data_IF_487654938508
#
_entry.id   IF_487654938508
#
_cell.length_a   1.000
_cell.length_b   1.000
_cell.length_c   1.000
_cell.angle_alpha   90.00
_cell.angle_beta   90.00
_cell.angle_gamma   90.00
#
_symmetry.space_group_name_H-M   'P 1'
#
loop_
_entity.id
_entity.type
_entity.pdbx_description
1 polymer ?
#
# COMPACT_ATOMS: atom_id res chain seq x y z
N UNK A 1 0.26 -17.97 -4.67
CA UNK A 1 -0.58 -17.81 -3.24
C UNK A 1 -0.86 -16.32 -2.89
N UNK A 2 -2.12 -16.25 -2.66
CA UNK A 2 -2.58 -14.60 -1.81
C UNK A 2 -1.67 -14.26 -0.64
N UNK A 3 -1.42 -12.91 -1.27
CA UNK A 3 -0.34 -12.75 -0.05
C UNK A 3 -1.11 -12.76 1.54
N UNK A 4 -0.19 -13.10 2.33
CA UNK A 4 -1.04 -12.80 3.93
C UNK A 4 -1.52 -11.06 4.49
N UNK A 5 -2.62 -11.66 5.13
CA UNK A 5 -3.54 -10.05 5.31
C UNK A 5 -3.52 -10.36 6.92
N UNK A 6 -3.13 -9.19 7.58
CA UNK A 6 -3.27 -8.97 8.47
C UNK A 6 -4.24 -7.46 9.01
N UNK A 7 -5.24 -7.44 9.61
CA UNK A 7 -6.09 -6.39 9.37
C UNK A 7 -6.36 -6.11 11.60
N UNK A 8 -5.70 -6.94 11.94
CA UNK A 8 -6.04 -6.89 13.45
C UNK A 8 -5.92 -5.21 14.22
N UNK A 9 -5.26 -4.46 13.39
CA UNK A 9 -5.81 -3.07 14.02
C UNK A 9 -6.23 -1.97 13.20
N UNK A 10 -7.03 -2.66 11.97
CA UNK A 10 -8.01 -1.86 11.35
C UNK A 10 -9.34 -2.12 11.64
N UNK A 11 -9.81 -0.63 11.65
CA UNK A 11 -11.70 -0.85 11.81
C UNK A 11 -12.09 -1.71 11.20
N UNK A 12 -11.54 -1.42 9.67
CA UNK A 12 -12.71 -2.33 8.70
C UNK A 12 -13.19 -0.96 7.31
N UNK A 13 -13.01 0.63 8.38
CA UNK A 13 -13.80 1.50 7.47
C UNK A 13 -12.83 1.97 6.50
N UNK A 14 -13.39 2.35 5.25
CA UNK A 14 -12.61 2.98 3.87
C UNK A 14 -12.89 1.92 2.81
N UNK A 15 -13.92 2.29 1.96
CA UNK A 15 -14.48 1.72 0.66
C UNK A 15 -13.33 1.49 0.09
N UNK A 16 -12.47 2.79 0.33
CA UNK A 16 -10.95 2.62 -1.11
C UNK A 16 -10.39 1.43 -0.58
N UNK A 17 -10.01 1.91 0.82
CA UNK A 17 -8.83 0.62 1.28
C UNK A 17 -9.07 -0.67 1.16
N UNK A 18 -10.47 -1.21 1.50
CA UNK A 18 -10.62 -2.43 1.20
C UNK A 18 -10.54 -2.62 -0.42
N UNK A 19 -10.89 -1.94 -1.09
CA UNK A 19 -10.73 -1.87 -2.83
C UNK A 19 -9.05 -2.45 -3.00
N UNK A 20 -8.42 -1.26 -2.55
CA UNK A 20 -6.80 -1.50 -2.21
C UNK A 20 -6.43 -3.07 -2.09
N UNK A 21 -6.56 -3.48 -0.32
CA UNK A 21 -5.82 -4.51 -0.09
C UNK A 21 -6.27 -5.47 -0.84
N UNK A 22 -7.46 -5.90 -1.60
CA UNK A 22 -8.04 -7.06 -2.25
C UNK A 22 -6.87 -6.62 -3.57
N UNK A 23 -6.84 -5.55 -4.14
CA UNK A 23 -5.66 -5.82 -5.39
C UNK A 23 -4.35 -6.16 -4.90
N UNK A 24 -3.99 -5.37 -3.79
CA UNK A 24 -2.46 -5.87 -3.34
C UNK A 24 -2.55 -7.04 -3.23
N UNK A 25 -3.34 -7.97 -2.97
CA UNK A 25 -3.08 -8.82 -2.59
C UNK A 25 -2.78 -10.10 -3.69
N UNK A 26 -3.34 -9.43 -5.07
CA UNK A 26 -3.75 -10.07 -6.47
C UNK A 26 -1.89 -9.77 -6.83
N UNK A 27 -1.47 -8.99 -6.66
CA UNK A 27 -0.33 -8.34 -7.49
C UNK A 27 0.99 -9.47 -6.70
N UNK A 28 1.72 -9.89 -8.25
CA UNK A 28 2.50 -10.80 -7.75
C UNK A 28 4.11 -10.14 -7.57
N UNK A 29 4.34 -10.17 -6.19
CA UNK A 29 5.40 -10.10 -5.91
C UNK A 29 5.26 -9.29 -4.34
N UNK A 30 3.96 -9.15 -4.14
CA UNK A 30 3.37 -8.45 -2.57
C UNK A 30 3.33 -9.98 -1.52
N UNK A 31 3.82 -10.13 -0.61
CA UNK A 31 3.94 -11.36 0.27
C UNK A 31 3.36 -11.02 1.05
N UNK A 32 3.06 -9.84 2.02
CA UNK A 32 2.69 -9.73 3.01
C UNK A 32 1.42 -8.07 2.57
N UNK A 33 0.24 -7.88 3.56
CA UNK A 33 -0.32 -6.86 3.72
C UNK A 33 -0.78 -6.53 5.20
N UNK A 34 -0.48 -5.61 5.53
CA UNK A 34 -1.21 -5.22 7.26
C UNK A 34 -1.61 -3.82 6.99
N UNK A 35 -3.16 -3.46 7.47
CA UNK A 35 -3.69 -2.61 7.40
C UNK A 35 -3.54 -2.01 8.77
N UNK A 36 -3.76 -0.59 9.08
CA UNK A 36 -3.51 -0.51 10.41
C UNK A 36 -4.73 1.10 10.29
N UNK A 37 -5.06 1.51 11.50
CA UNK A 37 -5.59 2.80 11.30
C UNK A 37 -5.03 3.74 11.73
N UNK A 38 -4.77 5.10 11.33
CA UNK A 38 -3.93 5.92 11.48
C UNK A 38 -4.82 7.01 12.64
N UNK A 39 -3.88 7.74 13.44
CA UNK A 39 -4.17 8.47 14.46
C UNK A 39 -5.27 9.44 14.70
N UNK A 40 -5.05 9.95 12.92
CA UNK A 40 -5.36 10.94 12.36
C UNK A 40 -6.96 11.23 11.68
N UNK A 41 -7.64 9.94 12.12
CA UNK A 41 -9.18 9.49 11.48
C UNK A 41 -10.01 10.64 12.26
N UNK A 42 -10.83 11.33 11.92
CA UNK A 42 -11.57 12.51 12.60
C UNK A 42 -12.93 12.32 11.86
N UNK A 43 -14.09 12.66 12.63
CA UNK A 43 -15.50 12.71 12.27
C UNK A 43 -16.09 14.23 12.58
N UNK A 44 -16.15 14.59 11.86
CA UNK A 44 -16.74 16.23 12.04
C UNK A 44 -18.41 16.72 11.60
N UNK A 45 -18.57 17.56 12.47
CA UNK A 45 -20.53 18.12 11.73
C UNK A 45 -20.69 17.81 10.08
N UNK A 46 -19.42 18.29 9.51
CA UNK A 46 -19.50 18.39 7.98
C UNK A 46 -18.83 17.39 6.80
N UNK A 47 -18.02 16.89 7.56
CA UNK A 47 -17.37 15.98 7.32
C UNK A 47 -16.83 14.72 7.91
N UNK A 48 -16.45 13.34 7.15
CA UNK A 48 -15.82 12.17 7.69
C UNK A 48 -14.69 11.91 7.43
N UNK A 49 -13.57 11.99 8.12
CA UNK A 49 -12.04 11.73 7.17
C UNK A 49 -11.45 10.35 7.84
N UNK A 50 -11.14 9.91 7.24
CA UNK A 50 -10.81 8.38 7.38
C UNK A 50 -9.30 8.24 6.84
N UNK A 51 -8.54 7.99 7.88
CA UNK A 51 -6.61 8.08 7.54
C UNK A 51 -6.86 6.56 7.79
N UNK A 52 -5.96 5.58 6.92
CA UNK A 52 -5.29 4.22 7.00
C UNK A 52 -4.10 4.08 6.76
N UNK A 53 -3.08 3.45 7.04
CA UNK A 53 -2.09 2.86 6.56
C UNK A 53 -1.89 1.48 6.28
N UNK A 54 -1.10 1.08 5.40
CA UNK A 54 -0.82 -0.24 4.61
C UNK A 54 0.53 -0.43 4.47
N UNK A 55 0.84 -1.56 5.04
CA UNK A 55 2.59 -1.82 5.01
C UNK A 55 2.53 -3.42 4.66
N UNK A 56 3.18 -3.52 3.25
CA UNK A 56 3.31 -4.26 2.39
C UNK A 56 4.48 -4.73 2.67
N UNK A 57 4.50 -6.03 2.06
CA UNK A 57 6.01 -6.94 2.50
C UNK A 57 6.48 -7.62 1.19
N UNK A 58 7.30 -7.17 0.45
CA UNK A 58 7.65 -7.64 -1.33
C UNK A 58 8.58 -9.13 -0.54
N UNK A 59 7.94 -10.15 -1.43
CA UNK A 59 8.75 -11.51 -1.73
C UNK A 59 10.30 -11.24 -1.85
N UNK A 60 10.60 -12.27 -1.76
CA UNK A 60 12.04 -12.11 -1.90
C UNK A 60 12.70 -13.39 -2.79
N UNK A 61 13.34 -13.34 -4.06
CA UNK A 61 14.03 -14.48 -5.15
C UNK A 61 15.67 -13.77 -4.85
N UNK A 62 15.71 -15.51 -4.78
CA UNK A 62 17.06 -15.75 -5.25
C UNK A 62 17.50 -15.72 -6.41
N UNK A 63 18.57 -14.88 -6.65
CA UNK A 63 19.54 -14.34 -8.04
C UNK A 63 20.87 -14.85 -7.61
N UNK A 64 21.24 -16.21 -8.81
CA UNK A 64 22.72 -16.51 -8.60
C UNK A 64 23.01 -15.11 -9.37
N UNK A 65 24.60 -15.16 -9.17
CA UNK A 65 25.29 -14.00 -9.55
C UNK A 65 26.50 -14.31 -9.71
N UNK A 66 27.04 -14.25 -10.67
CA UNK A 66 28.45 -14.82 -11.25
C UNK A 66 29.51 -13.48 -10.20
N UNK A 67 29.95 -13.88 -9.10
CA UNK A 67 31.33 -12.73 -8.69
C UNK A 67 32.82 -13.77 -8.99
N UNK A 68 33.54 -12.57 -8.88
CA UNK A 68 34.86 -12.92 -8.79
C UNK A 68 34.96 -12.74 -7.00
N UNK A 69 35.92 -13.94 -6.74
CA UNK A 69 36.75 -13.65 -5.59
C UNK A 69 37.96 -13.60 -5.67
N UNK A 70 38.71 -13.00 -5.34
CA UNK A 70 40.15 -12.20 -5.47
C UNK A 70 39.90 -11.18 -6.93
N UNK A 71 39.01 -11.09 -7.64
CA UNK A 71 38.92 -9.93 -8.73
C UNK A 71 39.23 -10.82 -10.07
N UNK A 72 39.52 -12.33 -9.73
CA UNK A 72 40.04 -13.03 -10.68
C UNK A 72 39.42 -14.82 -10.96
N UNK A 73 38.89 -15.10 -9.59
CA UNK A 73 38.21 -16.27 -9.72
C UNK A 73 36.84 -16.33 -9.67
N UNK A 74 36.13 -16.88 -10.28
CA UNK A 74 34.83 -16.83 -10.80
C UNK A 74 34.05 -17.71 -9.58
N UNK A 75 33.38 -17.16 -8.71
CA UNK A 75 32.43 -17.87 -7.94
C UNK A 75 31.23 -17.67 -8.03
N UNK A 76 29.88 -18.44 -8.07
CA UNK A 76 28.62 -18.27 -7.93
C UNK A 76 28.41 -17.75 -6.53
N UNK A 77 27.77 -16.36 -6.06
CA UNK A 77 26.97 -16.26 -4.95
C UNK A 77 25.55 -16.06 -5.49
N UNK A 78 24.45 -16.45 -4.61
CA UNK A 78 23.27 -16.38 -4.09
C UNK A 78 23.20 -15.08 -3.95
N UNK A 79 22.08 -14.43 -4.04
CA UNK A 79 22.23 -12.95 -3.85
C UNK A 79 19.88 -12.94 -3.53
N UNK A 80 19.79 -12.98 -2.44
CA UNK A 80 18.26 -12.84 -2.05
C UNK A 80 18.10 -11.25 -2.42
N UNK A 81 17.24 -11.03 -3.25
CA UNK A 81 16.84 -9.70 -3.69
C UNK A 81 15.14 -9.52 -4.33
N UNK A 82 14.74 -8.56 -3.41
CA UNK A 82 13.29 -8.29 -3.65
C UNK A 82 12.40 -8.36 -4.98
N UNK A 83 11.90 -8.98 -4.94
CA UNK A 83 10.53 -9.32 -6.23
C UNK A 83 10.26 -8.53 -6.66
N UNK A 84 9.96 -6.93 -5.72
CA UNK A 84 9.30 -6.15 -5.77
C UNK A 84 9.80 -4.94 -5.14
N UNK A 85 10.11 -3.23 -5.68
CA UNK A 85 9.73 -2.41 -4.62
C UNK A 85 8.61 -1.65 -4.66
N UNK A 86 9.03 -0.26 -3.93
CA UNK A 86 7.57 0.78 -4.04
C UNK A 86 7.43 1.33 -5.23
N UNK A 87 8.29 1.28 -6.31
CA UNK A 87 8.02 2.05 -7.49
C UNK A 87 7.21 0.70 -8.32
N UNK A 88 7.87 -0.56 -8.24
CA UNK A 88 7.35 -1.47 -9.52
C UNK A 88 5.83 -1.69 -8.73
N UNK A 89 5.31 -1.47 -7.16
CA UNK A 89 4.08 -1.45 -6.86
C UNK A 89 3.10 -0.17 -7.59
N UNK A 90 3.64 0.81 -7.15
CA UNK A 90 2.88 2.26 -7.90
C UNK A 90 2.78 2.08 -9.75
N UNK A 91 3.65 1.63 -10.16
CA UNK A 91 3.55 1.01 -11.76
C UNK A 91 2.45 -0.33 -11.86
N UNK A 92 2.06 -0.64 -10.97
CA UNK A 92 1.57 -1.94 -10.73
C UNK A 92 0.13 -1.42 -10.32
N UNK A 93 -0.09 -0.61 -9.51
CA UNK A 93 -1.40 0.16 -9.17
C UNK A 93 -1.56 0.81 -10.09
N UNK A 94 -1.47 1.61 -10.99
CA UNK A 94 -1.44 2.64 -11.58
C UNK A 94 -2.43 1.70 -13.30
N UNK A 95 -1.75 0.45 -13.47
CA UNK A 95 -2.75 -0.26 -14.36
C UNK A 95 -4.03 -0.43 -13.91
N UNK A 96 -4.55 -0.68 -12.92
CA UNK A 96 -5.38 -1.40 -12.01
C UNK A 96 -6.42 -0.08 -12.60
N UNK A 97 -7.47 -0.59 -13.31
CA UNK A 97 -8.30 0.97 -13.75
C UNK A 97 -9.40 1.20 -12.21
N UNK A 98 -9.84 0.30 -11.37
CA UNK A 98 -10.36 1.21 -10.21
C UNK A 98 -9.41 1.20 -8.77
N UNK A 99 -7.63 1.33 -9.42
CA UNK A 99 -6.92 2.48 -8.29
C UNK A 99 -6.58 3.42 -9.15
N UNK A 100 -5.81 3.18 -10.10
CA UNK A 100 -5.15 4.23 -10.55
C UNK A 100 -3.63 4.53 -9.96
N UNK A 101 -3.35 5.18 -10.63
CA UNK A 101 -1.90 6.42 -10.16
C UNK A 101 -2.39 6.94 -8.78
N UNK A 102 -1.14 7.00 -7.94
CA UNK A 102 -1.29 7.98 -6.73
C UNK A 102 -1.61 9.08 -6.57
N UNK A 103 -1.80 10.04 -5.59
CA UNK A 103 -1.84 11.37 -5.47
C UNK A 103 -0.87 11.93 -5.52
N UNK A 104 0.58 11.20 -4.07
CA UNK A 104 1.66 11.33 -4.10
C UNK A 104 2.46 9.69 -4.23
N UNK A 105 4.02 10.49 -4.61
CA UNK A 105 4.84 9.07 -4.54
C UNK A 105 5.99 9.59 -4.21
N UNK A 106 6.69 8.89 -2.89
CA UNK A 106 7.98 8.80 -3.31
C UNK A 106 9.15 7.52 -3.09
N UNK A 107 10.48 7.24 -2.70
CA UNK A 107 10.52 6.01 -2.64
C UNK A 107 10.57 5.07 -1.48
N UNK A 108 10.12 5.58 -0.85
CA UNK A 108 9.61 4.71 0.40
C UNK A 108 7.94 4.98 1.27
N UNK A 109 6.95 5.50 0.08
CA UNK A 109 5.41 5.94 0.25
C UNK A 109 4.76 6.28 -0.79
N UNK A 110 4.20 5.74 -1.20
CA UNK A 110 2.28 6.25 -1.90
C UNK A 110 1.23 6.37 -1.05
N UNK A 111 0.85 7.78 -1.56
CA UNK A 111 -0.39 7.57 -0.97
C UNK A 111 -1.43 7.88 -1.89
N UNK A 112 -2.68 7.98 -1.18
CA UNK A 112 -4.16 8.17 -2.16
C UNK A 112 -5.23 8.98 -1.55
N UNK A 113 -5.59 10.05 -2.04
CA UNK A 113 -6.76 10.97 -1.38
C UNK A 113 -7.75 10.69 -1.94
N UNK A 114 -8.97 10.04 -1.51
CA UNK A 114 -10.36 9.85 -2.08
C UNK A 114 -11.17 10.63 -1.40
N UNK A 115 -11.98 11.71 -2.29
CA UNK A 115 -12.81 12.38 -1.82
C UNK A 115 -14.51 11.93 -2.02
N UNK A 116 -15.72 11.64 -1.57
CA UNK A 116 -16.71 11.49 -1.99
C UNK A 116 -17.86 12.22 -1.43
N UNK A 117 -18.77 12.83 -1.87
CA UNK A 117 -20.01 13.46 -1.29
C UNK A 117 -20.99 12.70 -0.99
N UNK A 118 -21.84 12.30 0.63
CA UNK A 118 -22.40 11.54 0.83
C UNK A 118 -23.35 11.93 1.02
N UNK A 119 -24.79 11.72 0.37
CA UNK A 119 -26.19 12.70 0.26
C UNK A 119 -27.08 11.67 1.33
N UNK A 120 -27.60 11.28 2.72
CA UNK A 120 -28.21 10.48 2.65
C UNK A 120 -29.46 10.39 2.23
N UNK A 121 -30.28 9.62 2.19
CA UNK A 121 -31.92 9.65 1.58
C UNK A 121 -32.93 10.46 2.57
N UNK A 122 -32.50 10.86 3.79
CA UNK A 122 -33.37 11.65 4.67
C UNK A 122 -32.82 13.15 4.97
N UNK A 123 -31.38 13.45 4.72
CA UNK A 123 -31.02 14.86 4.99
C UNK A 123 -30.34 15.39 3.44
N UNK A 124 -30.61 17.08 3.55
CA UNK A 124 -31.12 17.32 2.66
C UNK A 124 -29.29 17.77 2.51
N UNK A 125 -28.56 18.20 3.93
CA UNK A 125 -27.10 18.07 3.23
C UNK A 125 -26.49 17.22 3.54
N UNK A 126 -25.75 16.84 2.55
CA UNK A 126 -24.46 15.60 2.36
C UNK A 126 -23.45 16.27 3.25
N UNK A 127 -22.56 15.50 3.76
CA UNK A 127 -21.40 15.23 4.48
C UNK A 127 -20.19 14.75 2.86
N UNK A 128 -19.12 15.45 3.40
CA UNK A 128 -17.54 15.07 2.90
C UNK A 128 -16.95 14.11 3.58
N UNK A 129 -17.14 12.64 2.98
CA UNK A 129 -16.20 11.42 3.24
C UNK A 129 -14.43 11.93 2.31
N UNK A 130 -13.64 12.10 2.88
CA UNK A 130 -12.42 11.95 2.98
C UNK A 130 -11.78 10.73 2.85
N UNK A 131 -11.36 10.04 2.21
CA UNK A 131 -10.52 8.90 2.68
C UNK A 131 -8.72 9.06 2.33
N UNK A 132 -7.85 9.12 3.39
CA UNK A 132 -6.50 8.90 3.19
C UNK A 132 -5.80 7.42 3.31
N UNK A 133 -5.02 7.01 2.09
CA UNK A 133 -4.49 5.89 2.21
C UNK A 133 -3.21 6.05 1.88
N UNK A 134 -2.00 5.67 3.32
CA UNK A 134 -0.96 5.64 2.84
C UNK A 134 -0.26 4.23 2.47
N UNK A 135 0.69 3.95 1.78
CA UNK A 135 1.35 2.42 1.21
C UNK A 135 2.78 2.87 2.19
N UNK A 136 3.24 1.89 2.95
CA UNK A 136 4.65 2.20 3.20
C UNK A 136 5.28 0.24 2.84
N UNK A 137 6.30 0.25 2.60
CA UNK A 137 7.07 -0.95 2.93
C UNK A 137 7.01 -1.32 4.29
N UNK A 138 6.75 -2.61 4.66
CA UNK A 138 7.31 -3.11 6.13
C UNK A 138 9.05 -2.66 6.43
N UNK A 139 9.03 -1.41 7.60
CA UNK A 139 10.28 -1.23 8.11
C UNK A 139 10.47 -0.39 7.77
N UNK A 140 10.26 0.63 6.29
CA UNK A 140 10.01 2.04 6.33
C UNK A 140 9.42 2.38 7.79
N UNK A 141 10.66 3.95 7.66
CA UNK A 141 9.97 4.86 9.48
C UNK A 141 8.78 5.52 8.47
N UNK A 142 7.94 5.48 9.75
CA UNK A 142 6.66 5.72 9.23
C UNK A 142 7.33 7.86 9.57
N UNK A 143 6.85 8.45 8.63
CA UNK A 143 6.99 10.05 8.54
C UNK A 143 5.70 10.64 9.04
N UNK A 144 5.84 11.24 9.95
CA UNK A 144 5.07 12.09 10.75
C UNK A 144 4.22 12.90 10.07
#
# INVERSE_FOLDING_TARGET
MPSELDTSKWSGEGTFTQLLIERLREIDGVAFVRVEDAPATRSEADYNFISNEVFVGFATRDRQERSTRFGFLPTMRTVTEKALDVAGLEQALTTVADIGGPDYSDEGMLQYLRTERIVPPYQTRGYKLVELVRIYEVGSPRRA
#
